data_IF_042822838228
#
_entry.id   IF_042822838228
#
_cell.length_a   1.000
_cell.length_b   1.000
_cell.length_c   1.000
_cell.angle_alpha   90.00
_cell.angle_beta   90.00
_cell.angle_gamma   90.00
#
_symmetry.space_group_name_H-M   'P 1'
#
loop_
_entity.id
_entity.type
_entity.pdbx_description
1 polymer ?
#
# COMPACT_ATOMS: atom_id res chain seq x y z
N UNK A 1 -28.69 -2.81 11.82
CA UNK A 1 -28.60 -4.25 11.42
C UNK A 1 -28.53 -4.48 9.80
N UNK A 2 -28.88 -3.27 8.81
CA UNK A 2 -28.27 -3.40 7.60
C UNK A 2 -26.92 -3.14 6.85
N UNK A 3 -26.26 -2.38 7.80
CA UNK A 3 -24.64 -1.97 7.24
C UNK A 3 -23.59 -3.26 7.17
N UNK A 4 -23.90 -4.20 7.74
CA UNK A 4 -22.95 -5.22 7.57
C UNK A 4 -22.94 -6.18 6.36
N UNK A 5 -24.17 -6.11 5.74
CA UNK A 5 -24.46 -7.07 4.39
C UNK A 5 -24.02 -6.52 3.44
N UNK A 6 -23.23 -5.38 2.77
CA UNK A 6 -22.99 -5.36 1.80
C UNK A 6 -21.05 -5.31 1.91
N UNK A 7 -20.48 -5.49 2.78
CA UNK A 7 -19.62 -5.80 2.61
C UNK A 7 -18.27 -7.02 2.14
N UNK A 8 -19.35 -7.74 1.64
CA UNK A 8 -18.12 -8.98 1.22
C UNK A 8 -19.00 -8.74 -0.21
N UNK A 9 -17.92 -8.44 -1.07
CA UNK A 9 -17.50 -8.45 -2.12
C UNK A 9 -17.29 -9.90 -2.50
N UNK A 10 -17.99 -10.64 -3.67
CA UNK A 10 -17.50 -12.10 -4.10
C UNK A 10 -16.11 -12.28 -4.80
N UNK A 11 -15.01 -12.63 -3.25
CA UNK A 11 -13.32 -12.49 -3.05
C UNK A 11 -13.08 -13.70 -4.06
N UNK A 12 -13.76 -14.24 -4.96
CA UNK A 12 -13.67 -15.63 -6.05
C UNK A 12 -13.61 -14.50 -7.71
N UNK A 13 -14.41 -13.59 -7.36
CA UNK A 13 -14.61 -13.13 -8.79
C UNK A 13 -14.59 -12.15 -9.06
N UNK A 14 -14.05 -11.71 -10.85
CA UNK A 14 -13.47 -10.42 -11.14
C UNK A 14 -14.98 -9.38 -10.71
N UNK A 15 -14.61 -8.28 -10.65
CA UNK A 15 -15.69 -7.33 -10.65
C UNK A 15 -16.37 -6.78 -12.53
N UNK A 16 -17.29 -7.07 -12.52
CA UNK A 16 -17.83 -6.36 -14.20
C UNK A 16 -17.31 -4.64 -14.01
N UNK A 17 -16.65 -3.65 -14.92
CA UNK A 17 -16.53 -2.58 -14.80
C UNK A 17 -17.51 -2.01 -14.37
N UNK A 18 -19.03 -2.17 -14.70
CA UNK A 18 -19.40 -1.02 -14.46
C UNK A 18 -20.30 -1.13 -12.74
N UNK A 19 -19.74 -1.97 -11.94
CA UNK A 19 -19.63 -2.51 -10.40
C UNK A 19 -19.04 -1.95 -9.92
N UNK A 20 -17.45 -1.64 -10.48
CA UNK A 20 -16.28 -1.06 -9.99
C UNK A 20 -16.40 -0.02 -8.76
N UNK A 21 -17.15 1.27 -9.58
CA UNK A 21 -17.13 2.52 -9.18
C UNK A 21 -17.69 2.47 -7.58
N UNK A 22 -18.74 1.66 -7.51
CA UNK A 22 -19.78 1.11 -6.10
C UNK A 22 -18.85 0.62 -5.41
N UNK A 23 -18.28 -0.25 -5.45
CA UNK A 23 -17.11 -1.34 -5.01
C UNK A 23 -16.03 -1.09 -4.38
N UNK A 24 -15.23 0.13 -4.89
CA UNK A 24 -14.41 0.92 -5.02
C UNK A 24 -14.40 2.15 -3.76
N UNK A 25 -16.04 2.35 -4.12
CA UNK A 25 -16.32 3.45 -3.20
C UNK A 25 -16.49 2.79 -1.70
N UNK A 26 -16.67 1.72 -1.82
CA UNK A 26 -17.60 0.72 -0.42
C UNK A 26 -16.10 0.06 0.18
N UNK A 27 -14.99 0.27 -0.18
CA UNK A 27 -13.77 -0.53 0.39
C UNK A 27 -13.26 0.65 0.38
N UNK A 28 -13.03 2.08 0.06
CA UNK A 28 -12.02 2.47 0.46
C UNK A 28 -12.38 4.06 1.30
N UNK A 29 -14.24 4.32 1.35
CA UNK A 29 -14.32 5.48 1.68
C UNK A 29 -15.38 5.06 2.77
N UNK A 30 -16.10 4.21 2.68
CA UNK A 30 -17.38 3.42 3.74
C UNK A 30 -16.94 2.83 4.76
N UNK A 31 -15.09 3.27 5.19
CA UNK A 31 -14.30 2.57 6.30
C UNK A 31 -15.09 3.77 7.48
N UNK A 32 -14.94 2.38 8.97
CA UNK A 32 -15.32 3.36 10.38
C UNK A 32 -14.13 4.38 10.51
N UNK A 33 -14.37 5.42 10.19
CA UNK A 33 -13.34 7.03 10.05
C UNK A 33 -13.58 7.84 9.17
N UNK A 34 -13.91 7.97 8.27
CA UNK A 34 -14.85 8.74 7.08
C UNK A 34 -15.57 9.01 7.21
N UNK A 35 -15.92 9.53 8.60
CA UNK A 35 -17.25 10.60 8.35
C UNK A 35 -17.66 11.92 7.43
N UNK A 36 -19.12 11.44 6.56
CA UNK A 36 -18.86 12.66 5.40
C UNK A 36 -18.51 14.19 5.57
N UNK A 37 -18.02 14.84 6.30
CA UNK A 37 -17.42 16.09 6.27
C UNK A 37 -16.01 16.68 5.26
N UNK A 38 -15.98 15.42 5.42
CA UNK A 38 -14.51 16.23 4.64
C UNK A 38 -14.39 16.27 3.60
N UNK A 39 -15.05 15.22 2.30
CA UNK A 39 -15.24 15.70 1.25
C UNK A 39 -15.80 16.31 0.52
N UNK A 40 -16.38 17.35 1.14
CA UNK A 40 -17.55 18.41 0.75
C UNK A 40 -16.57 19.41 -0.05
N UNK A 41 -15.82 19.56 0.80
CA UNK A 41 -14.74 20.45 1.02
C UNK A 41 -13.74 20.90 -0.39
N UNK A 42 -13.54 19.75 -0.59
CA UNK A 42 -12.73 18.91 -2.13
C UNK A 42 -12.98 19.15 -3.40
N UNK A 43 -14.40 18.40 -3.67
CA UNK A 43 -14.74 18.42 -4.50
C UNK A 43 -14.83 19.55 -5.70
N UNK A 44 -15.16 20.96 -5.08
CA UNK A 44 -15.36 21.78 -5.11
C UNK A 44 -14.34 22.48 -6.12
N UNK A 45 -12.98 21.95 -5.50
CA UNK A 45 -11.46 22.44 -5.66
C UNK A 45 -11.51 21.81 -7.13
N UNK A 46 -12.21 20.75 -7.60
CA UNK A 46 -11.35 20.25 -9.03
C UNK A 46 -12.62 20.86 -9.77
N UNK A 47 -13.76 20.84 -9.65
CA UNK A 47 -14.81 21.95 -10.36
C UNK A 47 -13.62 23.09 -11.27
N UNK A 48 -13.51 24.06 -9.83
CA UNK A 48 -12.29 25.21 -10.18
C UNK A 48 -11.64 24.81 -11.00
N UNK A 49 -10.64 24.28 -11.13
CA UNK A 49 -9.88 23.87 -11.71
C UNK A 49 -10.19 22.98 -12.94
N UNK A 50 -11.57 22.54 -13.34
CA UNK A 50 -11.98 22.10 -14.40
C UNK A 50 -12.61 23.69 -15.28
N UNK A 51 -12.65 24.63 -14.43
CA UNK A 51 -13.40 25.66 -15.16
C UNK A 51 -12.13 27.23 -15.28
N UNK A 52 -11.60 26.78 -14.53
CA UNK A 52 -10.33 27.86 -14.79
C UNK A 52 -9.16 27.36 -15.36
N UNK A 53 -9.20 27.11 -16.87
CA UNK A 53 -7.92 26.76 -17.82
C UNK A 53 -6.89 27.70 -17.61
N UNK A 54 -5.96 26.87 -16.16
CA UNK A 54 -4.89 27.69 -16.56
C UNK A 54 -4.26 28.02 -14.72
N UNK A 55 -3.43 27.59 -14.32
CA UNK A 55 -2.62 28.88 -13.53
C UNK A 55 -3.15 29.56 -12.29
N UNK A 56 -4.37 29.51 -11.76
CA UNK A 56 -5.05 30.47 -10.89
C UNK A 56 -4.98 30.05 -10.02
N UNK A 57 -4.43 29.30 -9.26
CA UNK A 57 -3.89 28.36 -7.42
C UNK A 57 -2.81 28.24 -7.29
N UNK A 58 -1.87 29.54 -7.75
CA UNK A 58 -0.63 28.99 -7.24
C UNK A 58 -0.62 30.38 -5.88
N UNK A 59 -1.30 31.14 -5.26
CA UNK A 59 -1.42 31.78 -4.44
C UNK A 59 -1.24 31.52 -2.71
N UNK A 60 -1.76 30.37 -2.98
CA UNK A 60 -2.17 29.76 -1.79
C UNK A 60 -1.23 28.75 -1.15
N UNK A 61 -0.99 27.68 -2.17
CA UNK A 61 -0.21 26.31 -1.95
C UNK A 61 0.96 26.80 -0.93
N UNK A 62 1.90 28.10 -1.34
CA UNK A 62 3.48 28.09 -0.85
C UNK A 62 2.99 28.91 0.70
N UNK A 63 2.05 29.65 0.79
CA UNK A 63 1.57 30.07 2.33
C UNK A 63 1.35 28.90 2.89
N UNK A 64 1.06 27.81 2.52
CA UNK A 64 0.05 26.82 3.72
C UNK A 64 1.51 25.57 3.89
N UNK A 65 2.65 26.15 3.22
CA UNK A 65 3.63 25.47 3.70
C UNK A 65 3.62 24.00 2.94
N UNK A 66 3.61 24.27 1.50
CA UNK A 66 4.20 23.24 0.61
C UNK A 66 5.47 22.53 0.61
N UNK A 67 5.68 21.53 0.42
CA UNK A 67 7.17 20.85 0.53
C UNK A 67 7.83 21.44 -0.56
N UNK A 68 7.38 21.67 -1.58
CA UNK A 68 8.63 23.17 -2.87
C UNK A 68 7.47 23.92 -3.08
N UNK A 69 7.91 25.09 -4.00
CA UNK A 69 7.18 26.08 -4.98
C UNK A 69 6.00 25.47 -5.86
N UNK A 70 5.12 26.29 -6.13
CA UNK A 70 3.56 25.69 -6.73
C UNK A 70 4.29 25.17 -7.79
N UNK A 71 5.25 25.90 -8.56
CA UNK A 71 5.45 26.03 -10.39
C UNK A 71 6.49 24.46 -9.85
N UNK A 72 7.68 24.12 -9.06
CA UNK A 72 7.86 22.78 -9.15
C UNK A 72 6.76 21.47 -9.36
N UNK A 73 6.01 21.40 -8.43
CA UNK A 73 4.88 20.80 -8.24
C UNK A 73 4.31 20.53 -9.26
N UNK A 74 4.07 21.78 -10.24
CA UNK A 74 2.90 21.45 -10.99
C UNK A 74 3.45 21.15 -12.31
N UNK A 75 4.69 21.22 -12.62
CA UNK A 75 6.11 21.18 -13.71
C UNK A 75 6.03 19.42 -13.65
N UNK A 76 6.40 19.68 -12.55
CA UNK A 76 6.55 17.57 -11.76
C UNK A 76 5.24 16.50 -12.61
N UNK A 77 4.18 16.78 -12.10
CA UNK A 77 3.18 16.79 -11.99
C UNK A 77 2.46 16.60 -14.01
N UNK A 78 3.24 17.56 -14.88
CA UNK A 78 2.93 17.61 -16.45
C UNK A 78 3.94 16.83 -16.94
N UNK A 79 5.28 16.96 -16.55
CA UNK A 79 6.50 16.45 -16.97
C UNK A 79 5.57 14.19 -16.51
N UNK A 80 5.70 13.89 -15.58
CA UNK A 80 5.06 12.60 -15.19
C UNK A 80 3.84 12.30 -16.01
N UNK A 81 2.48 13.14 -16.43
CA UNK A 81 1.60 13.09 -16.70
C UNK A 81 1.98 12.40 -18.50
N UNK A 82 3.03 13.16 -18.93
CA UNK A 82 3.47 12.63 -20.36
C UNK A 82 4.02 11.60 -20.57
N UNK A 83 4.76 11.17 -19.71
CA UNK A 83 5.55 9.66 -19.57
C UNK A 83 4.77 8.67 -18.92
N UNK A 84 3.60 8.45 -18.68
CA UNK A 84 2.99 7.93 -18.05
C UNK A 84 2.62 6.65 -19.03
N UNK A 85 2.51 5.45 -18.54
CA UNK A 85 2.17 3.77 -19.81
C UNK A 85 1.01 4.12 -20.61
N UNK A 86 1.21 3.88 -21.87
CA UNK A 86 -0.38 3.74 -22.88
C UNK A 86 -1.07 2.63 -21.69
N UNK A 87 -1.28 2.35 -21.18
CA UNK A 87 -2.35 1.45 -20.33
C UNK A 87 -3.74 2.08 -19.59
N UNK A 88 -4.32 1.28 -20.32
CA UNK A 88 -5.92 1.71 -19.86
C UNK A 88 -6.52 2.29 -21.16
N UNK A 89 -7.77 2.68 -21.48
CA UNK A 89 -8.79 3.37 -22.17
C UNK A 89 -9.15 4.51 -22.38
N UNK A 90 -8.03 4.87 -21.22
CA UNK A 90 -8.72 6.63 -20.98
C UNK A 90 -7.14 7.33 -20.97
N UNK A 91 -5.72 6.33 -21.52
CA UNK A 91 -4.32 6.93 -22.05
C UNK A 91 -3.62 6.53 -22.52
N UNK A 92 -5.06 6.00 -23.37
CA UNK A 92 -3.99 5.65 -25.18
C UNK A 92 -4.94 6.45 -26.01
N UNK A 93 -4.38 6.08 -27.42
CA UNK A 93 -4.60 6.85 -28.55
C UNK A 93 -5.73 7.99 -28.70
N UNK A 94 -6.76 8.33 -29.45
CA UNK A 94 -7.31 9.25 -29.34
C UNK A 94 -8.18 9.75 -28.09
N UNK A 95 -8.11 9.24 -27.14
CA UNK A 95 -8.42 9.20 -25.68
C UNK A 95 -7.46 10.22 -25.14
N UNK A 96 -6.23 10.01 -25.17
CA UNK A 96 -4.81 10.25 -24.52
C UNK A 96 -4.80 11.69 -23.80
N UNK A 97 -5.37 12.85 -24.92
CA UNK A 97 -4.87 13.94 -24.46
C UNK A 97 -6.03 14.17 -23.30
N UNK A 98 -7.06 13.94 -23.41
CA UNK A 98 -8.33 14.09 -22.55
C UNK A 98 -8.40 13.60 -20.69
N UNK A 99 -7.42 12.41 -21.39
CA UNK A 99 -6.97 11.55 -20.11
C UNK A 99 -6.04 12.38 -19.18
N UNK A 100 -5.03 12.57 -19.83
CA UNK A 100 -3.98 13.46 -19.37
C UNK A 100 -4.09 14.85 -18.79
N UNK A 101 -5.01 15.41 -19.16
CA UNK A 101 -6.04 16.81 -18.91
C UNK A 101 -6.96 16.11 -17.38
N UNK A 102 -7.46 15.04 -17.33
CA UNK A 102 -8.17 14.33 -16.01
C UNK A 102 -6.94 14.81 -14.74
N UNK A 103 -6.43 13.33 -15.33
CA UNK A 103 -4.93 12.85 -14.61
C UNK A 103 -4.20 14.57 -13.54
N UNK A 104 -3.71 15.56 -14.70
CA UNK A 104 -3.09 16.31 -14.19
C UNK A 104 -4.44 17.17 -13.06
N UNK A 105 -5.24 17.44 -13.71
CA UNK A 105 -6.55 18.26 -12.75
C UNK A 105 -6.50 17.65 -11.34
N UNK A 106 -6.72 16.45 -10.96
CA UNK A 106 -6.84 15.35 -10.19
C UNK A 106 -5.85 15.16 -9.29
N UNK A 107 -4.33 15.38 -9.93
CA UNK A 107 -2.91 15.62 -9.10
C UNK A 107 -2.96 17.00 -8.61
N UNK A 108 -3.19 18.02 -9.34
CA UNK A 108 -3.32 19.22 -8.92
C UNK A 108 -4.09 19.26 -7.73
N UNK A 109 -5.22 19.14 -8.15
CA UNK A 109 -6.27 19.16 -7.05
C UNK A 109 -5.77 18.32 -5.60
N UNK A 110 -5.61 17.39 -5.34
CA UNK A 110 -4.47 16.43 -4.45
C UNK A 110 -3.78 17.57 -3.99
N UNK A 111 -2.19 17.47 -4.76
CA UNK A 111 -1.52 18.59 -4.04
C UNK A 111 -1.95 19.68 -3.44
N UNK A 112 -3.17 20.69 -3.82
CA UNK A 112 -3.25 21.32 -3.25
C UNK A 112 -4.29 21.30 -1.48
N UNK A 113 -4.86 19.61 -1.94
CA UNK A 113 -5.59 19.58 -0.55
C UNK A 113 -4.39 19.04 0.97
N UNK A 114 -3.55 18.39 -0.12
CA UNK A 114 -2.34 17.68 1.07
C UNK A 114 -1.08 18.15 0.88
N UNK A 115 -0.93 19.48 1.36
CA UNK A 115 0.44 20.11 0.78
C UNK A 115 1.63 19.63 1.18
N UNK A 116 1.78 19.25 3.09
CA UNK A 116 2.55 17.82 3.37
C UNK A 116 3.11 16.96 2.37
N UNK A 117 2.30 16.30 1.42
CA UNK A 117 2.56 15.39 0.51
C UNK A 117 2.87 16.00 -0.71
N UNK A 118 2.39 16.91 -1.14
CA UNK A 118 2.27 17.88 -2.70
C UNK A 118 1.98 16.68 -3.26
N UNK A 119 3.21 16.61 -4.25
CA UNK A 119 3.53 15.29 -5.65
C UNK A 119 4.67 15.03 -5.54
N UNK A 120 4.39 13.55 -5.30
CA UNK A 120 5.54 12.28 -5.11
C UNK A 120 5.32 11.57 -6.48
N UNK A 121 6.53 11.32 -7.25
CA UNK A 121 6.76 10.41 -8.42
C UNK A 121 6.09 9.48 -8.14
N UNK A 122 5.24 8.91 -9.04
CA UNK A 122 4.46 7.58 -8.97
C UNK A 122 2.77 7.07 -8.31
N UNK A 123 2.45 8.84 -8.28
CA UNK A 123 1.13 9.14 -7.86
C UNK A 123 0.47 8.77 -9.27
N UNK A 124 0.81 9.26 -10.34
CA UNK A 124 0.72 9.39 -11.33
C UNK A 124 0.18 7.89 -12.02
N UNK A 125 0.49 6.85 -11.61
CA UNK A 125 1.24 5.31 -11.80
C UNK A 125 -0.49 4.78 -10.75
N UNK A 126 -0.53 5.20 -9.56
CA UNK A 126 -1.58 4.75 -8.94
C UNK A 126 -2.60 5.85 -8.80
N UNK A 127 -2.74 6.97 -9.62
CA UNK A 127 -4.41 7.40 -9.87
C UNK A 127 -5.22 7.11 -11.51
N UNK A 128 -4.11 6.76 -12.26
CA UNK A 128 -4.27 5.68 -13.77
C UNK A 128 -5.33 5.06 -13.59
N UNK A 129 -5.63 4.06 -12.32
CA UNK A 129 -6.65 2.88 -13.07
C UNK A 129 -7.63 3.80 -12.27
N UNK A 130 -7.56 4.45 -11.22
CA UNK A 130 -9.13 5.56 -11.09
C UNK A 130 -10.14 6.00 -11.99
N UNK A 131 -9.05 6.99 -13.20
CA UNK A 131 -9.51 7.49 -14.08
C UNK A 131 -10.42 6.16 -15.19
N UNK A 132 -10.01 5.17 -15.28
CA UNK A 132 -10.71 4.07 -15.89
C UNK A 132 -12.20 3.32 -15.81
N UNK A 133 -11.99 3.49 -13.71
CA UNK A 133 -13.36 3.10 -13.04
C UNK A 133 -14.24 4.46 -13.02
N UNK A 134 -14.00 5.71 -13.67
CA UNK A 134 -14.68 6.76 -12.38
C UNK A 134 -14.49 7.64 -13.74
N UNK A 135 -15.60 7.91 -14.29
CA UNK A 135 -16.07 8.50 -15.50
C UNK A 135 -16.11 9.73 -15.41
N UNK A 136 -16.17 10.31 -14.12
CA UNK A 136 -16.08 11.45 -13.55
C UNK A 136 -15.24 11.77 -12.60
N UNK A 137 -14.47 13.36 -12.69
CA UNK A 137 -13.04 13.93 -11.73
C UNK A 137 -13.39 13.66 -10.34
N UNK A 138 -14.78 14.71 -10.21
CA UNK A 138 -15.21 14.73 -8.70
C UNK A 138 -15.18 12.53 -7.97
N UNK A 139 -15.71 11.92 -8.46
CA UNK A 139 -15.66 10.67 -7.89
C UNK A 139 -14.46 10.15 -7.78
N UNK A 140 -13.62 9.95 -9.18
CA UNK A 140 -12.25 10.09 -9.07
C UNK A 140 -11.41 10.44 -8.15
N UNK A 141 -11.13 11.58 -7.96
CA UNK A 141 -10.92 12.40 -7.19
C UNK A 141 -10.83 11.86 -5.32
N UNK A 142 -12.10 11.93 -5.38
CA UNK A 142 -12.53 11.16 -3.64
C UNK A 142 -12.08 9.78 -3.43
N UNK A 143 -12.43 9.25 -4.87
CA UNK A 143 -11.57 7.53 -4.30
C UNK A 143 -10.13 7.88 -4.41
N UNK A 144 -9.54 8.34 -5.35
CA UNK A 144 -7.80 8.69 -4.94
C UNK A 144 -7.62 8.84 -3.86
N UNK A 145 -8.34 9.87 -3.61
CA UNK A 145 -8.27 10.60 -1.57
C UNK A 145 -8.07 9.19 -0.53
N UNK A 146 -9.31 8.83 -0.67
CA UNK A 146 -9.86 7.32 -0.08
C UNK A 146 -7.98 6.39 0.06
N UNK A 147 -7.64 6.14 -1.37
CA UNK A 147 -6.42 5.14 -1.30
C UNK A 147 -5.29 6.25 -0.69
N UNK A 148 -5.15 7.30 -0.96
CA UNK A 148 -4.24 7.80 -0.36
C UNK A 148 -4.07 8.22 1.39
N UNK A 149 -5.40 8.39 1.70
CA UNK A 149 -5.53 8.09 3.05
C UNK A 149 -4.70 6.84 3.56
N UNK A 150 -4.50 6.00 2.32
CA UNK A 150 -3.75 4.51 3.73
C UNK A 150 -2.95 4.22 2.78
N UNK A 151 -2.07 4.77 1.84
CA UNK A 151 -0.72 5.32 1.51
C UNK A 151 -0.37 6.25 1.68
N UNK A 152 -0.60 7.52 2.80
CA UNK A 152 -0.02 9.09 3.03
C UNK A 152 1.49 8.77 3.27
N UNK A 153 1.46 8.31 4.16
CA UNK A 153 2.81 7.75 5.25
C UNK A 153 3.98 7.27 3.62
N UNK A 154 3.84 6.87 3.08
CA UNK A 154 4.76 6.65 2.01
C UNK A 154 5.15 7.72 1.16
N UNK A 155 4.84 8.53 1.25
CA UNK A 155 4.70 9.95 0.43
C UNK A 155 5.21 11.19 1.51
N UNK A 156 4.88 11.18 2.50
CA UNK A 156 5.61 12.01 3.59
C UNK A 156 7.10 12.07 3.30
N UNK A 157 7.74 13.27 4.03
CA UNK A 157 9.41 13.58 3.71
C UNK A 157 9.90 12.59 5.14
N UNK A 158 11.72 12.39 4.23
CA UNK A 158 11.80 11.21 5.04
C UNK A 158 11.75 9.65 4.56
N UNK A 159 10.32 9.32 3.75
CA UNK A 159 10.23 8.31 3.36
C UNK A 159 10.21 6.68 5.19
N UNK A 160 10.01 7.19 5.93
CA UNK A 160 10.16 6.53 7.07
C UNK A 160 9.05 4.81 7.06
N UNK A 161 7.95 5.30 6.43
CA UNK A 161 6.66 4.12 6.20
C UNK A 161 7.10 2.97 5.53
N UNK A 162 8.02 3.24 4.43
CA UNK A 162 8.74 2.88 3.09
C UNK A 162 9.45 2.18 4.00
N UNK A 163 10.45 2.94 4.42
CA UNK A 163 11.52 2.31 5.37
C UNK A 163 11.27 1.01 6.22
N UNK A 164 10.05 1.27 7.10
CA UNK A 164 9.13 0.12 8.27
C UNK A 164 9.25 -0.86 7.39
N UNK A 165 8.41 -0.83 5.83
CA UNK A 165 7.75 -1.51 5.49
C UNK A 165 8.84 -2.56 4.72
N UNK A 166 9.94 -1.87 4.15
CA UNK A 166 10.83 -2.52 3.84
C UNK A 166 11.73 -3.76 4.72
N UNK A 167 11.71 -3.20 5.68
CA UNK A 167 12.30 -3.93 6.71
C UNK A 167 11.23 -5.04 7.52
N UNK A 168 10.29 -4.40 7.56
CA UNK A 168 8.84 -5.84 7.85
C UNK A 168 8.64 -6.97 6.44
N UNK A 169 8.98 -6.59 5.13
CA UNK A 169 9.38 -7.23 4.28
C UNK A 169 10.15 -8.58 4.55
N UNK A 170 11.86 -8.18 5.01
CA UNK A 170 12.67 -8.72 5.30
C UNK A 170 12.67 -9.44 6.58
N UNK A 171 11.74 -9.07 7.47
CA UNK A 171 11.17 -10.53 8.78
C UNK A 171 10.09 -10.79 7.92
N UNK A 172 9.03 -10.89 7.46
CA UNK A 172 8.23 -11.67 6.95
C UNK A 172 8.52 -12.99 5.63
N UNK A 173 9.89 -12.49 4.89
CA UNK A 173 10.75 -13.41 4.41
C UNK A 173 11.74 -13.73 5.02
N UNK A 174 12.26 -13.80 6.24
CA UNK A 174 13.35 -14.46 7.08
C UNK A 174 12.82 -14.86 8.12
N UNK A 175 10.89 -15.34 8.34
CA UNK A 175 10.56 -16.07 9.51
C UNK A 175 9.30 -16.85 8.70
N UNK A 176 8.90 -16.49 6.95
CA UNK A 176 8.53 -17.65 6.29
C UNK A 176 9.11 -18.49 4.90
N UNK A 177 10.55 -17.61 4.65
CA UNK A 177 11.45 -18.50 3.73
C UNK A 177 12.61 -18.18 4.18
N UNK A 178 13.12 -18.53 5.02
CA UNK A 178 14.71 -18.27 5.64
C UNK A 178 15.52 -18.80 4.86
N UNK A 179 15.06 -19.44 3.40
CA UNK A 179 16.59 -19.48 2.71
C UNK A 179 16.84 -18.64 1.70
N UNK A 180 15.87 -18.39 1.12
CA UNK A 180 15.13 -16.85 0.18
C UNK A 180 16.30 -15.77 1.22
N UNK A 181 15.77 -15.57 2.64
CA UNK A 181 16.13 -14.31 2.92
C UNK A 181 17.52 -14.17 3.34
N UNK A 182 17.95 -15.49 4.00
CA UNK A 182 19.74 -15.49 3.74
C UNK A 182 20.75 -15.27 2.65
N UNK A 183 19.92 -16.24 1.62
CA UNK A 183 20.65 -16.19 -0.04
C UNK A 183 20.58 -14.10 -0.21
N UNK A 184 19.22 -13.22 -0.14
CA UNK A 184 19.24 -12.33 -0.05
C UNK A 184 20.36 -11.24 0.13
N UNK A 185 20.14 -11.17 1.73
CA UNK A 185 21.39 -11.15 2.42
C UNK A 185 22.62 -10.98 2.00
N UNK A 186 22.89 -12.58 1.84
CA UNK A 186 24.59 -13.05 1.31
C UNK A 186 24.86 -12.28 -0.18
N UNK A 187 23.77 -11.72 -0.73
CA UNK A 187 25.20 -11.31 -2.14
C UNK A 187 24.16 -9.67 -2.19
N UNK A 188 24.14 -9.27 -0.70
CA UNK A 188 23.86 -7.65 -0.51
C UNK A 188 22.51 -6.91 -0.78
N UNK A 189 21.19 -7.81 -1.22
CA UNK A 189 20.13 -7.22 -0.99
C UNK A 189 19.32 -7.59 0.12
N UNK A 190 19.94 -7.60 1.17
CA UNK A 190 19.74 -7.78 2.61
C UNK A 190 18.46 -6.52 3.36
N UNK A 191 18.79 -5.09 2.68
CA UNK A 191 17.94 -4.14 3.03
C UNK A 191 16.53 -4.17 2.16
N UNK A 192 16.10 -4.70 0.96
CA UNK A 192 14.85 -5.06 -0.12
C UNK A 192 14.51 -3.89 -0.72
N UNK A 193 15.76 -3.00 -0.64
CA UNK A 193 15.49 -1.25 -1.32
C UNK A 193 14.92 -1.63 -3.04
N UNK A 194 15.23 -3.23 -3.83
CA UNK A 194 15.12 -3.36 -4.91
C UNK A 194 13.13 -3.49 -5.05
N UNK A 195 12.72 -3.35 -3.73
CA UNK A 195 11.52 -3.54 -3.76
C UNK A 195 10.48 -2.71 -3.18
N UNK A 196 11.10 -1.21 -3.30
CA UNK A 196 10.44 0.02 -3.28
C UNK A 196 9.19 0.27 -3.82
N UNK A 197 9.47 0.16 -5.17
CA UNK A 197 8.26 0.43 -6.11
C UNK A 197 7.31 -0.43 -6.13
N UNK A 198 7.92 -1.88 -6.07
CA UNK A 198 6.72 -2.57 -5.46
C UNK A 198 5.45 -2.58 -4.49
N UNK A 199 6.27 -1.56 -3.33
CA UNK A 199 5.56 -1.57 -2.30
C UNK A 199 4.99 0.06 -2.49
N UNK A 200 5.76 0.70 -2.84
CA UNK A 200 4.86 2.04 -3.14
C UNK A 200 3.76 2.18 -3.77
N UNK A 201 3.75 2.00 -5.16
CA UNK A 201 2.52 1.71 -6.38
C UNK A 201 1.82 0.37 -5.89
N UNK A 202 1.65 -0.53 -5.24
CA UNK A 202 1.09 -1.66 -4.88
C UNK A 202 0.71 -2.54 -6.22
N UNK A 203 2.26 -3.28 -6.31
CA UNK A 203 2.61 -3.77 -7.29
C UNK A 203 2.26 -3.38 -8.97
N UNK A 204 1.66 -1.95 -9.11
CA UNK A 204 1.02 -1.51 -10.46
C UNK A 204 1.83 -1.69 -11.82
N UNK A 205 2.98 -1.35 -11.58
CA UNK A 205 3.73 -1.89 -12.38
C UNK A 205 4.20 -3.52 -12.55
N UNK A 206 4.51 -4.17 -11.90
CA UNK A 206 4.93 -5.91 -11.62
C UNK A 206 3.34 -6.21 -12.59
N UNK A 207 2.19 -6.13 -12.44
CA UNK A 207 1.00 -6.93 -12.70
C UNK A 207 1.08 -6.17 -14.25
N UNK A 208 -0.29 -6.78 -14.88
CA UNK A 208 -0.67 -6.30 -16.51
C UNK A 208 -1.74 -5.37 -15.63
N UNK A 209 -2.50 -4.37 -16.63
CA UNK A 209 -3.36 -3.78 -16.83
C UNK A 209 -4.54 -4.06 -16.03
N UNK A 210 -4.85 -5.21 -16.85
CA UNK A 210 -6.65 -5.84 -16.56
C UNK A 210 -6.36 -6.49 -14.89
N UNK A 211 -5.43 -6.64 -14.59
CA UNK A 211 -4.58 -7.81 -13.72
C UNK A 211 -5.04 -6.73 -11.85
N UNK A 212 -4.79 -5.29 -12.29
CA UNK A 212 -4.52 -4.51 -11.39
C UNK A 212 -5.72 -4.22 -10.41
N UNK A 213 -6.69 -3.68 -11.11
CA UNK A 213 -8.54 -3.81 -10.86
C UNK A 213 -8.36 -5.34 -9.54
N UNK A 214 -8.44 -5.87 -10.01
CA UNK A 214 -8.68 -7.32 -9.35
C UNK A 214 -7.41 -7.51 -8.72
N UNK A 215 -6.34 -7.28 -8.43
CA UNK A 215 -5.38 -7.24 -7.28
C UNK A 215 -5.67 -6.32 -5.93
N UNK A 216 -6.18 -4.97 -6.60
CA UNK A 216 -6.38 -4.10 -5.62
C UNK A 216 -8.18 -4.51 -4.84
N UNK A 217 -8.51 -4.67 -5.80
CA UNK A 217 -10.15 -5.03 -5.47
C UNK A 217 -10.01 -6.04 -4.50
N UNK A 218 -8.92 -7.50 -4.68
CA UNK A 218 -8.88 -8.43 -3.62
C UNK A 218 -8.38 -8.29 -2.41
N UNK A 219 -7.20 -7.49 -2.62
CA UNK A 219 -6.46 -7.14 -1.22
C UNK A 219 -7.39 -5.92 -0.41
N UNK A 220 -7.88 -4.81 -0.97
CA UNK A 220 -8.94 -4.16 0.27
C UNK A 220 -10.24 -5.12 0.76
N UNK A 221 -10.62 -6.05 -0.22
CA UNK A 221 -11.95 -6.78 0.66
C UNK A 221 -11.00 -8.01 1.87
N UNK A 222 -10.05 -8.32 1.25
CA UNK A 222 -9.33 -9.01 2.30
C UNK A 222 -9.08 -8.57 3.52
N UNK A 223 -8.25 -7.43 3.20
CA UNK A 223 -7.89 -6.29 4.44
C UNK A 223 -9.13 -5.51 5.06
N UNK A 224 -10.45 -5.83 4.85
CA UNK A 224 -11.51 -5.28 5.49
C UNK A 224 -12.00 -6.27 6.32
N UNK A 225 -12.26 -7.60 5.91
CA UNK A 225 -12.35 -9.36 6.18
C UNK A 225 -11.69 -9.54 7.20
N UNK A 226 -10.39 -9.21 7.34
CA UNK A 226 -9.25 -9.00 8.66
C UNK A 226 -9.44 -8.08 9.36
N UNK A 227 -9.96 -6.77 9.16
CA UNK A 227 -10.13 -5.67 10.35
C UNK A 227 -10.80 -6.23 10.98
N UNK A 228 -12.27 -6.20 10.48
CA UNK A 228 -13.54 -6.99 11.22
C UNK A 228 -13.11 -8.30 11.94
N UNK A 229 -12.39 -9.00 11.49
CA UNK A 229 -12.37 -10.16 12.20
C UNK A 229 -10.90 -10.12 13.33
N UNK A 230 -10.40 -8.92 13.08
CA UNK A 230 -9.26 -8.62 14.23
C UNK A 230 -9.47 -7.25 15.39
N UNK A 231 -10.93 -6.44 15.22
CA UNK A 231 -11.30 -5.47 16.14
C UNK A 231 -11.72 -6.54 17.37
N UNK A 232 -11.51 -5.83 18.18
CA UNK A 232 -11.90 -6.12 19.54
C UNK A 232 -13.64 -6.58 19.68
N UNK A 233 -14.16 -7.18 19.97
CA UNK A 233 -15.48 -7.47 20.46
C UNK A 233 -16.18 -6.57 20.59
N UNK A 234 -17.22 -5.83 20.20
CA UNK A 234 -17.76 -4.26 20.99
C UNK A 234 -18.52 -5.04 22.08
N UNK A 235 -18.56 -3.99 22.80
CA UNK A 235 -18.48 -4.27 24.42
C UNK A 235 -20.71 -4.10 24.14
N UNK A 236 -20.92 -5.58 24.62
CA UNK A 236 -22.81 -5.40 24.44
C UNK A 236 -23.19 -5.06 25.77
N UNK A 237 -23.66 -3.72 25.54
CA UNK A 237 -23.81 -2.52 26.49
C UNK A 237 -22.87 -0.94 26.58
N UNK A 238 -23.55 0.02 26.38
CA UNK A 238 -24.67 0.44 27.26
C UNK A 238 -25.90 0.91 25.59
N UNK A 239 -26.91 0.65 26.17
CA UNK A 239 -28.21 1.42 24.92
C UNK A 239 -28.34 2.24 26.00
N UNK A 240 -27.67 3.16 26.23
CA UNK A 240 -27.53 5.07 27.22
C UNK A 240 -27.05 5.90 26.51
N UNK A 241 -27.42 6.13 24.75
CA UNK A 241 -26.53 7.54 24.35
C UNK A 241 -27.49 8.02 22.96
N UNK A 242 -28.89 7.65 23.37
CA UNK A 242 -29.77 7.91 21.95
C UNK A 242 -30.75 9.04 22.22
N UNK A 243 -30.31 10.07 23.85
CA UNK A 243 -31.34 10.79 23.81
C UNK A 243 -31.20 13.01 23.56
N UNK A 244 -30.33 12.97 23.03
CA UNK A 244 -29.57 14.47 22.80
C UNK A 244 -29.01 14.89 21.71
N UNK A 245 -29.70 14.83 20.61
CA UNK A 245 -29.58 14.97 19.28
C UNK A 245 -30.10 16.15 18.62
N UNK A 246 -30.90 17.20 19.70
CA UNK A 246 -32.31 18.16 19.07
C UNK A 246 -32.16 19.26 19.70
N UNK A 247 -30.38 19.97 20.02
CA UNK A 247 -30.38 21.18 20.12
C UNK A 247 -28.29 21.43 20.13
N UNK A 248 -28.18 21.15 18.36
CA UNK A 248 -27.13 21.32 18.34
C UNK A 248 -27.03 22.96 17.16
N UNK A 249 -26.19 23.84 18.04
CA UNK A 249 -26.45 25.16 17.12
C UNK A 249 -25.00 25.12 15.46
N UNK A 250 -25.79 25.56 15.11
CA UNK A 250 -24.65 25.61 13.62
C UNK A 250 -23.02 25.94 14.46
N UNK A 251 -22.14 25.37 14.40
CA UNK A 251 -20.87 25.46 14.44
C UNK A 251 -20.31 27.18 13.48
N UNK A 252 -19.83 28.08 14.76
CA UNK A 252 -19.62 29.19 14.14
C UNK A 252 -18.10 29.11 13.24
N UNK A 253 -18.03 30.15 12.13
CA UNK A 253 -16.61 29.44 11.29
C UNK A 253 -15.28 30.66 11.97
N UNK A 254 -14.98 29.29 12.80
CA UNK A 254 -13.31 29.84 12.89
C UNK A 254 -12.69 28.56 14.04
N UNK A 255 -12.41 27.63 13.31
CA UNK A 255 -11.33 26.70 13.71
C UNK A 255 -11.51 25.55 12.65
N UNK A 256 -11.31 25.87 11.23
CA UNK A 256 -10.72 24.87 10.35
C UNK A 256 -9.19 23.87 10.61
N UNK A 257 -9.40 22.48 11.32
CA UNK A 257 -8.80 21.95 11.32
C UNK A 257 -8.47 21.03 10.02
N UNK A 258 -6.96 20.96 9.02
CA UNK A 258 -6.31 21.26 8.42
C UNK A 258 -6.70 19.51 7.39
N UNK A 259 -7.38 19.85 6.42
CA UNK A 259 -7.65 18.75 5.73
C UNK A 259 -7.05 17.69 6.16
N UNK A 260 -5.28 17.59 5.69
CA UNK A 260 -4.16 16.52 5.94
C UNK A 260 -4.85 15.94 7.38
N UNK A 261 -4.83 16.20 8.41
CA UNK A 261 -4.94 15.34 9.99
C UNK A 261 -6.37 14.64 9.83
N UNK A 262 -8.12 14.97 8.92
CA UNK A 262 -8.91 14.04 8.70
C UNK A 262 -8.62 13.16 7.84
N UNK A 263 -7.74 13.63 6.99
CA UNK A 263 -7.23 12.02 5.75
C UNK A 263 -6.23 10.95 6.89
N UNK A 264 -5.83 11.54 7.67
CA UNK A 264 -5.31 10.41 8.46
C UNK A 264 -6.41 9.87 10.18
N UNK A 265 -7.08 10.39 10.24
CA UNK A 265 -7.76 9.63 11.03
C UNK A 265 -8.60 8.14 10.26
N UNK A 266 -8.47 8.51 8.79
CA UNK A 266 -9.25 7.41 8.05
C UNK A 266 -7.93 5.87 8.32
N UNK A 267 -7.26 6.49 8.36
CA UNK A 267 -5.72 5.52 8.11
C UNK A 267 -5.72 4.39 9.31
N UNK A 268 -6.26 4.97 10.63
CA UNK A 268 -6.16 4.24 11.70
C UNK A 268 -7.14 3.04 11.74
N UNK A 269 -8.59 2.97 10.46
CA UNK A 269 -9.22 1.84 10.98
C UNK A 269 -8.59 0.32 10.29
N UNK A 270 -7.31 0.84 9.43
CA UNK A 270 -6.87 -0.40 8.55
C UNK A 270 -5.40 -1.06 9.22
N UNK A 271 -4.70 -0.05 10.12
CA UNK A 271 -3.61 0.06 10.55
C UNK A 271 -2.96 -1.68 11.29
N UNK A 272 -3.97 -2.83 11.40
CA UNK A 272 -3.78 -4.22 12.35
C UNK A 272 -4.10 -4.91 10.66
N UNK A 273 -4.15 -4.80 9.72
CA UNK A 273 -4.62 -5.69 8.74
C UNK A 273 -4.11 -5.28 7.43
N UNK A 274 -3.64 -4.87 7.34
CA UNK A 274 -2.45 -4.20 6.14
C UNK A 274 -1.78 -5.77 5.34
N UNK A 275 -2.01 -5.62 3.99
CA UNK A 275 -1.53 -6.87 3.42
C UNK A 275 -0.85 -6.62 2.23
N UNK A 276 -0.19 -5.26 2.03
CA UNK A 276 0.80 -4.77 0.79
C UNK A 276 2.05 -5.30 1.26
N UNK A 277 2.74 -5.96 1.96
CA UNK A 277 3.43 -6.03 2.64
C UNK A 277 3.95 -7.69 2.20
N UNK A 278 2.89 -7.81 2.39
CA UNK A 278 2.71 -9.52 2.30
C UNK A 278 2.28 -9.84 1.14
N UNK A 279 1.90 -8.74 0.06
CA UNK A 279 1.46 -9.23 -1.12
C UNK A 279 2.94 -8.98 -1.72
N UNK A 280 3.51 -8.25 -1.69
CA UNK A 280 5.12 -8.04 -2.19
C UNK A 280 5.72 -9.55 -1.85
N UNK A 281 5.84 -9.70 -0.45
CA UNK A 281 6.38 -10.74 -0.38
C UNK A 281 5.55 -12.34 -0.49
N UNK A 282 4.92 -12.18 -0.66
CA UNK A 282 4.14 -13.56 -1.76
C UNK A 282 4.58 -13.46 -3.34
N UNK A 283 4.68 -12.66 -3.70
CA UNK A 283 4.78 -12.15 -5.37
C UNK A 283 6.57 -12.74 -5.36
N UNK A 284 7.71 -12.29 -4.34
CA UNK A 284 9.03 -12.45 -4.67
C UNK A 284 9.19 -13.87 -4.98
N UNK A 285 8.35 -14.77 -3.40
CA UNK A 285 7.98 -16.27 -3.10
C UNK A 285 7.79 -17.29 -4.48
N UNK A 286 6.61 -16.39 -5.41
CA UNK A 286 6.20 -17.02 -6.64
C UNK A 286 7.82 -16.86 -7.21
N UNK A 287 8.66 -15.99 -7.29
CA UNK A 287 10.03 -15.87 -8.15
C UNK A 287 11.15 -16.76 -7.10
N UNK A 288 10.90 -17.67 -6.35
CA UNK A 288 11.95 -17.95 -4.91
C UNK A 288 13.05 -17.91 -5.93
N UNK A 289 12.93 -19.14 -6.91
CA UNK A 289 14.01 -20.22 -8.19
C UNK A 289 15.12 -19.03 -8.51
N UNK A 290 14.61 -18.50 -9.04
CA UNK A 290 15.05 -17.02 -9.76
C UNK A 290 15.70 -16.48 -9.18
N UNK A 291 15.43 -15.34 -8.02
CA UNK A 291 15.61 -14.71 -7.21
C UNK A 291 17.16 -15.84 -6.10
N UNK A 292 16.54 -16.93 -5.90
CA UNK A 292 18.25 -18.18 -5.64
C UNK A 292 19.16 -18.10 -6.26
N UNK A 293 18.79 -18.11 -7.34
CA UNK A 293 19.96 -18.27 -8.55
C UNK A 293 20.67 -17.08 -9.06
N UNK A 294 20.42 -15.66 -8.03
CA UNK A 294 21.00 -14.47 -8.82
C UNK A 294 22.40 -14.37 -7.49
N UNK A 295 23.96 -14.04 -8.53
CA UNK A 295 24.81 -14.39 -7.85
C UNK A 295 24.98 -12.98 -6.81
N UNK A 296 24.43 -11.60 -6.75
CA UNK A 296 24.85 -10.24 -6.82
C UNK A 296 23.59 -9.73 -6.46
N UNK A 297 23.94 -8.38 -5.90
CA UNK A 297 22.56 -7.36 -5.79
C UNK A 297 22.03 -6.83 -6.98
N UNK A 298 23.26 -6.69 -8.22
CA UNK A 298 23.19 -6.37 -9.36
C UNK A 298 21.93 -7.01 -10.00
N UNK A 299 22.13 -8.24 -9.80
CA UNK A 299 21.39 -9.29 -10.85
C UNK A 299 19.99 -9.49 -9.53
N UNK A 300 19.82 -9.39 -8.73
CA UNK A 300 18.58 -9.36 -8.36
C UNK A 300 18.05 -8.14 -8.58
N UNK A 301 18.27 -6.93 -8.72
CA UNK A 301 17.23 -5.13 -9.45
C UNK A 301 17.15 -5.75 -10.62
N UNK A 302 18.48 -6.14 -11.77
CA UNK A 302 18.22 -6.82 -13.41
C UNK A 302 16.56 -7.39 -13.14
N UNK A 303 16.72 -8.35 -12.12
CA UNK A 303 15.87 -9.47 -12.08
C UNK A 303 14.15 -8.62 -12.25
N UNK A 304 14.46 -7.62 -11.08
CA UNK A 304 13.02 -7.12 -10.48
C UNK A 304 12.72 -5.99 -11.50
N UNK A 305 13.53 -5.33 -11.84
CA UNK A 305 13.60 -4.53 -13.48
C UNK A 305 12.51 -5.43 -14.50
N UNK A 306 12.67 -6.42 -14.15
CA UNK A 306 11.76 -7.43 -15.30
C UNK A 306 11.03 -8.66 -14.78
N UNK A 307 10.50 -8.21 -13.47
CA UNK A 307 9.91 -8.73 -13.03
C UNK A 307 8.91 -9.53 -13.57
N UNK A 308 8.99 -10.67 -13.40
CA UNK A 308 7.68 -11.67 -14.06
C UNK A 308 6.27 -11.61 -13.65
N UNK A 309 5.42 -11.07 -14.70
CA UNK A 309 4.04 -10.65 -14.86
C UNK A 309 3.08 -11.53 -13.70
N UNK A 310 2.66 -11.61 -12.22
CA UNK A 310 1.55 -12.50 -11.86
C UNK A 310 0.92 -12.54 -12.20
N UNK A 311 -0.06 -13.79 -13.34
CA UNK A 311 -1.03 -13.95 -13.78
C UNK A 311 -1.86 -14.17 -12.76
N UNK A 312 -2.03 -14.97 -11.61
CA UNK A 312 -2.64 -15.24 -10.85
C UNK A 312 -3.04 -14.19 -9.38
N UNK A 313 -3.23 -13.19 -10.01
CA UNK A 313 -3.73 -12.03 -9.11
C UNK A 313 -4.53 -12.91 -7.31
N UNK A 314 -5.65 -13.09 -7.46
CA UNK A 314 -6.46 -13.86 -6.64
C UNK A 314 -5.39 -14.70 -5.62
N UNK A 315 -4.94 -15.35 -6.61
CA UNK A 315 -3.91 -16.64 -5.64
C UNK A 315 -2.94 -15.93 -4.71
N UNK A 316 -2.12 -15.06 -5.26
CA UNK A 316 -1.18 -14.22 -4.70
C UNK A 316 -1.73 -13.10 -3.69
N UNK A 317 -3.08 -12.48 -3.36
CA UNK A 317 -3.60 -12.40 -2.41
C UNK A 317 -3.73 -13.51 -1.35
N UNK A 318 -4.29 -14.78 -1.38
CA UNK A 318 -4.75 -15.50 -0.97
C UNK A 318 -3.75 -15.87 -0.11
N UNK A 319 -2.30 -16.26 -0.95
CA UNK A 319 -0.91 -16.31 -0.49
C UNK A 319 -0.60 -15.24 0.68
N UNK A 320 -0.87 -14.18 0.64
CA UNK A 320 -0.63 -13.30 1.23
C UNK A 320 -1.23 -13.20 2.56
N UNK A 321 -2.88 -13.05 2.40
CA UNK A 321 -3.59 -13.41 3.31
C UNK A 321 -2.84 -14.58 4.52
N UNK A 322 -2.34 -15.80 3.75
CA UNK A 322 -2.13 -17.02 4.66
C UNK A 322 -0.66 -16.82 5.55
N UNK A 323 0.25 -15.84 4.62
CA UNK A 323 1.20 -15.31 5.16
C UNK A 323 1.45 -14.76 5.92
N UNK A 324 0.51 -13.37 6.38
CA UNK A 324 -0.07 -12.39 7.21
C UNK A 324 -0.36 -13.18 8.44
N UNK A 325 -1.97 -14.03 8.34
CA UNK A 325 -1.87 -14.96 9.80
C UNK A 325 -1.19 -15.75 10.02
N UNK A 326 -0.23 -16.67 9.21
CA UNK A 326 0.60 -17.11 9.65
C UNK A 326 2.22 -16.75 10.52
N UNK A 327 2.52 -15.38 10.26
CA UNK A 327 3.16 -14.69 10.29
C UNK A 327 2.99 -13.89 12.05
N UNK A 328 1.84 -13.49 11.61
CA UNK A 328 1.28 -12.95 13.27
C UNK A 328 1.06 -13.92 14.41
N UNK A 329 0.75 -15.22 13.98
CA UNK A 329 1.03 -16.26 14.74
C UNK A 329 2.27 -16.62 15.57
N UNK A 330 3.23 -16.64 14.61
CA UNK A 330 5.02 -16.80 14.95
C UNK A 330 5.05 -15.65 15.74
N UNK A 331 4.64 -14.61 16.02
CA UNK A 331 5.23 -13.09 16.71
C UNK A 331 4.27 -13.32 18.22
N UNK A 332 3.63 -14.21 18.27
CA UNK A 332 2.68 -14.51 19.92
C UNK A 332 4.16 -15.26 20.39
N UNK A 333 4.68 -14.43 21.05
CA UNK A 333 5.34 -15.18 22.30
C UNK A 333 4.71 -16.19 22.72
N UNK A 334 5.32 -17.62 23.11
CA UNK A 334 5.41 -18.84 23.83
C UNK A 334 4.65 -18.75 25.27
N UNK A 335 3.21 -18.04 25.14
CA UNK A 335 3.01 -18.16 26.89
C UNK A 335 3.25 -19.53 27.17
N UNK A 336 3.50 -19.74 28.15
CA UNK A 336 3.99 -20.98 29.13
C UNK A 336 2.47 -21.94 29.30
N UNK A 337 2.50 -23.25 29.66
CA UNK A 337 1.31 -23.72 30.14
C UNK A 337 0.24 -23.11 30.70
N UNK A 338 -0.71 -22.79 30.23
CA UNK A 338 -2.07 -22.58 30.78
C UNK A 338 -3.09 -23.19 30.01
N UNK A 339 -4.43 -23.74 30.32
CA UNK A 339 -5.05 -24.47 29.26
C UNK A 339 -5.82 -23.71 28.84
N UNK A 340 -5.96 -24.58 27.94
CA UNK A 340 -6.78 -24.54 26.28
C UNK A 340 -8.43 -23.78 26.75
N UNK A 341 -8.31 -22.69 25.93
CA UNK A 341 -9.52 -21.96 25.47
C UNK A 341 -10.08 -22.25 23.75
N UNK A 342 -10.47 -23.38 23.44
CA UNK A 342 -10.72 -23.51 22.19
C UNK A 342 -11.27 -22.16 21.19
N UNK A 343 -9.93 -21.70 20.64
CA UNK A 343 -10.58 -21.34 18.97
C UNK A 343 -10.60 -22.50 17.75
N UNK A 344 -11.17 -23.14 18.19
CA UNK A 344 -11.06 -23.73 16.86
C UNK A 344 -13.01 -24.64 16.50
N UNK A 345 -13.20 -23.63 15.64
CA UNK A 345 -14.84 -23.52 15.64
C UNK A 345 -15.33 -23.24 14.14
N UNK A 346 -14.83 -22.47 13.16
CA UNK A 346 -14.92 -22.32 11.56
C UNK A 346 -13.84 -22.49 10.93
N UNK A 347 -14.10 -22.27 8.94
CA UNK A 347 -13.10 -23.00 8.94
C UNK A 347 -13.12 -24.16 8.43
N UNK A 348 -13.86 -24.77 8.46
CA UNK A 348 -14.24 -26.48 7.82
C UNK A 348 -15.13 -27.04 6.94
N UNK A 349 -15.20 -27.16 6.08
CA UNK A 349 -16.23 -27.61 5.36
C UNK A 349 -15.47 -28.49 3.95
N UNK A 350 -15.14 -29.50 3.71
CA UNK A 350 -15.01 -30.57 2.41
C UNK A 350 -14.01 -30.17 2.16
N UNK A 351 -12.93 -31.69 1.73
CA UNK A 351 -13.19 -33.31 1.37
C UNK A 351 -12.76 -33.86 2.05
N UNK A 352 -12.62 -35.02 2.98
CA UNK A 352 -11.89 -36.00 2.90
C UNK A 352 -10.89 -37.37 2.14
N UNK A 353 -10.36 -37.85 2.92
CA UNK A 353 -8.97 -39.04 1.99
C UNK A 353 -8.03 -38.41 1.52
N UNK A 354 -6.93 -39.25 1.70
CA UNK A 354 -6.18 -39.84 2.50
C UNK A 354 -4.85 -40.45 1.55
N UNK A 355 -3.48 -40.92 2.24
CA UNK A 355 -3.70 -41.86 3.55
C UNK A 355 -2.36 -41.76 3.92
N UNK A 356 -1.75 -42.11 5.19
CA UNK A 356 -0.60 -42.22 5.46
C UNK A 356 0.73 -42.84 4.92
N UNK A 357 1.53 -41.89 5.70
CA UNK A 357 2.61 -42.83 6.10
C UNK A 357 3.74 -42.04 6.91
N UNK A 358 4.73 -42.78 7.56
CA UNK A 358 5.24 -42.63 8.67
C UNK A 358 6.69 -42.70 7.67
N UNK A 359 7.93 -41.34 8.09
CA UNK A 359 9.44 -42.21 8.51
C UNK A 359 10.02 -40.74 9.16
N UNK A 360 10.72 -41.06 10.19
CA UNK A 360 11.98 -40.37 10.82
C UNK A 360 13.21 -41.54 11.17
N UNK A 361 14.07 -41.29 10.88
CA UNK A 361 15.30 -40.75 11.54
C UNK A 361 15.76 -39.46 10.53
N UNK A 362 17.23 -39.10 11.21
CA UNK A 362 17.84 -39.16 12.36
C UNK A 362 18.81 -37.95 12.59
N UNK A 363 20.03 -37.77 13.19
CA UNK A 363 21.01 -36.70 13.65
C UNK A 363 22.66 -37.47 13.37
N UNK A 364 22.99 -36.18 13.50
CA UNK A 364 24.58 -35.41 13.20
C UNK A 364 25.37 -35.02 11.96
N UNK A 365 25.94 -34.73 11.98
CA UNK A 365 27.28 -33.62 12.64
C UNK A 365 27.38 -32.44 12.64
N UNK A 366 28.27 -31.72 13.11
CA UNK A 366 28.93 -30.40 13.42
C UNK A 366 30.23 -30.41 12.74
N UNK A 367 30.87 -29.65 11.58
CA UNK A 367 32.27 -29.37 11.63
C UNK A 367 32.57 -28.21 12.43
N UNK A 368 34.16 -27.63 13.06
CA UNK A 368 34.22 -26.68 13.40
C UNK A 368 34.77 -25.38 12.93
N UNK A 369 35.20 -24.07 13.01
CA UNK A 369 35.45 -23.19 13.25
C UNK A 369 36.78 -22.84 12.70
N UNK A 370 37.38 -21.84 11.16
CA UNK A 370 38.16 -21.48 11.20
C UNK A 370 38.07 -20.00 11.09
N UNK A 371 38.77 -18.91 11.93
CA UNK A 371 39.83 -18.60 11.84
C UNK A 371 40.32 -17.18 10.89
N UNK A 372 40.65 -16.05 10.99
CA UNK A 372 40.66 -14.86 10.61
C UNK A 372 42.12 -14.43 10.37
N UNK A 373 42.76 -14.25 9.43
CA UNK A 373 43.75 -13.59 9.33
C UNK A 373 43.72 -11.75 9.59
N UNK A 374 44.52 -11.19 10.15
CA UNK A 374 45.07 -10.24 11.19
C UNK A 374 45.87 -9.70 9.85
N UNK A 375 46.15 -8.33 9.46
CA UNK A 375 47.00 -8.09 9.79
C UNK A 375 47.78 -7.66 8.67
N UNK A 376 47.76 -6.33 7.93
CA UNK A 376 48.82 -5.43 7.95
C UNK A 376 48.98 -4.29 8.18
N UNK A 377 49.82 -3.62 9.34
CA UNK A 377 49.70 -2.00 9.29
C UNK A 377 51.23 -1.52 9.18
N UNK A 378 51.34 -0.64 8.39
CA UNK A 378 52.48 0.68 8.61
C UNK A 378 52.07 1.67 8.02
N UNK A 379 51.32 2.63 8.18
CA UNK A 379 52.25 4.07 8.69
C UNK A 379 53.30 4.68 7.25
N UNK A 380 52.95 5.91 7.59
CA UNK A 380 52.46 7.13 7.96
C UNK A 380 52.83 8.29 7.13
N UNK A 381 51.70 9.59 7.49
CA UNK A 381 52.58 10.58 7.63
C UNK A 381 53.19 11.41 5.71
N UNK A 382 52.89 12.84 5.51
CA UNK A 382 52.30 13.85 6.13
C UNK A 382 53.02 14.89 5.12
N UNK A 383 51.68 15.56 5.12
CA UNK A 383 51.69 17.31 4.57
C UNK A 383 51.09 17.88 3.27
N UNK A 384 50.72 19.08 3.39
CA UNK A 384 49.78 19.54 4.05
C UNK A 384 49.58 21.16 2.85
N UNK A 385 48.61 21.89 3.40
CA UNK A 385 48.20 22.89 3.39
C UNK A 385 49.19 23.94 1.92
N UNK A 386 48.09 24.33 0.79
CA UNK A 386 47.95 25.46 0.75
C UNK A 386 48.12 25.86 -0.91
N UNK A 387 47.55 27.16 -1.47
CA UNK A 387 46.89 27.49 -2.21
C UNK A 387 47.24 27.94 -3.50
N UNK A 388 46.64 28.22 -4.35
CA UNK A 388 46.27 28.75 -5.70
C UNK A 388 45.30 28.84 -6.91
#
# INVERSE_FOLDING_TARGET
MARHKNRVLPLHRQLKPADRASAWNALLLDSPGNAAGCVIPCCLLVDKLASTEGEAAAVDYDRLGGTEPWEHTARRIAMDAERISHEGQVLRDASRPAGIKRLRRILTAYALMDCEVGYCQGMTDLLAPFLEVYADDQEAFTAFCGLMARVRANFLCGMEDMHRQLRLLGEVLGRLDGRLHRHLVAVGAGSFVFAFQMLLLQLRREVAWEDVFVLWETMWAREARLADALAPPLAAGSGAAVAEASQAQLPQPQQQVPPAQQLGAAAAAWAGADLRVFVVAAALRGQRTALLSCASLEEVVQFVNRFPRPTKVVALVEQAEYMFVKFRRLQRPSSGGGRSGSLSGCLRGGCSSGIEHTEQPAARSRPPPAQVPQGLVTTSESDSRGPS
#
